data_IF_296090639380
#
_entry.id   IF_296090639380
#
_cell.length_a   1.000
_cell.length_b   1.000
_cell.length_c   1.000
_cell.angle_alpha   90.00
_cell.angle_beta   90.00
_cell.angle_gamma   90.00
#
_symmetry.space_group_name_H-M   'P 1'
#
loop_
_entity.id
_entity.type
_entity.pdbx_description
1 polymer ?
#
# COMPACT_ATOMS: atom_id res chain seq x y z
N UNK A 1 5.88 23.42 -28.53
CA UNK A 1 5.25 22.80 -29.31
C UNK A 1 3.85 22.36 -29.03
N UNK A 2 3.10 22.67 -29.06
CA UNK A 2 1.92 21.88 -28.65
C UNK A 2 1.56 20.67 -29.84
N UNK A 3 1.70 19.41 -29.28
CA UNK A 3 1.54 18.56 -29.54
C UNK A 3 -0.64 18.03 -29.31
N UNK A 4 -1.13 18.49 -30.26
CA UNK A 4 -2.66 18.22 -29.68
C UNK A 4 -2.80 17.30 -30.03
N UNK A 5 -2.86 16.37 -29.30
CA UNK A 5 -3.63 14.72 -28.98
C UNK A 5 -4.50 14.99 -28.82
N UNK A 6 -5.42 14.14 -29.24
CA UNK A 6 -6.72 13.30 -29.23
C UNK A 6 -6.63 12.81 -27.31
N UNK A 7 -6.85 13.31 -26.57
CA UNK A 7 -6.72 13.25 -25.31
C UNK A 7 -8.31 12.13 -24.82
N UNK A 8 -7.62 11.13 -24.05
CA UNK A 8 -8.34 9.85 -23.36
C UNK A 8 -9.22 11.16 -22.56
N UNK A 9 -11.06 10.58 -23.22
CA UNK A 9 -12.21 11.06 -22.39
C UNK A 9 -12.00 10.49 -20.58
N UNK A 10 -12.40 10.78 -19.93
CA UNK A 10 -12.56 9.81 -18.32
C UNK A 10 -14.15 10.58 -17.95
N UNK A 11 -15.17 9.88 -17.81
CA UNK A 11 -16.50 9.82 -17.55
C UNK A 11 -16.58 10.62 -16.07
N UNK A 12 -16.14 9.76 -15.23
CA UNK A 12 -16.33 9.91 -14.02
C UNK A 12 -15.50 10.58 -13.23
N UNK A 13 -15.42 11.63 -12.38
CA UNK A 13 -14.38 12.69 -11.72
C UNK A 13 -13.55 11.85 -11.22
N UNK A 14 -12.18 12.29 -10.94
CA UNK A 14 -11.38 11.28 -9.91
C UNK A 14 -10.91 12.76 -8.45
N UNK A 15 -11.05 12.17 -7.64
CA UNK A 15 -10.88 12.54 -6.30
C UNK A 15 -9.04 12.72 -5.97
N UNK A 16 -8.60 14.14 -6.40
CA UNK A 16 -7.43 14.50 -5.38
C UNK A 16 -6.62 15.10 -4.50
N UNK A 17 -6.26 14.76 -4.00
CA UNK A 17 -5.69 14.72 -2.20
C UNK A 17 -4.16 15.34 -2.79
N UNK A 18 -3.93 16.93 -2.76
CA UNK A 18 -2.64 17.52 -2.39
C UNK A 18 -1.79 16.76 -0.82
N UNK A 19 -0.41 17.40 -1.22
CA UNK A 19 0.44 16.39 -0.33
C UNK A 19 1.20 18.28 0.06
N UNK A 20 2.19 17.60 0.62
CA UNK A 20 3.30 18.73 1.50
C UNK A 20 4.75 18.73 0.77
N UNK A 21 5.48 19.90 0.94
CA UNK A 21 7.10 19.53 0.68
C UNK A 21 7.43 19.12 -1.01
N UNK A 22 8.32 17.72 -0.73
CA UNK A 22 8.79 17.49 -2.09
C UNK A 22 7.88 16.88 -3.09
N UNK A 23 7.04 16.12 -2.16
CA UNK A 23 6.56 15.14 -2.87
C UNK A 23 4.87 16.10 -3.23
N UNK A 24 4.88 17.59 -2.70
CA UNK A 24 3.87 18.52 -3.51
C UNK A 24 4.29 19.07 -5.13
N UNK A 25 5.62 19.41 -4.82
CA UNK A 25 5.95 19.67 -5.99
C UNK A 25 6.12 18.92 -7.16
N UNK A 26 6.87 17.56 -6.75
CA UNK A 26 6.41 16.23 -7.79
C UNK A 26 5.04 16.10 -7.99
N UNK A 27 4.23 16.18 -7.07
CA UNK A 27 2.47 16.03 -7.47
C UNK A 27 2.33 16.94 -8.82
N UNK A 28 2.57 18.72 -8.69
CA UNK A 28 2.22 19.17 -9.29
C UNK A 28 2.60 18.68 -10.92
N UNK A 29 3.54 18.52 -10.93
CA UNK A 29 4.78 18.18 -12.44
C UNK A 29 4.09 17.03 -12.65
N UNK A 30 3.71 15.74 -11.94
CA UNK A 30 3.28 14.69 -12.59
C UNK A 30 1.52 15.06 -13.09
N UNK A 31 0.59 15.52 -12.27
CA UNK A 31 -0.57 16.49 -12.85
C UNK A 31 -0.09 17.06 -14.20
N UNK A 32 0.43 18.07 -14.22
CA UNK A 32 0.50 19.16 -15.31
C UNK A 32 1.14 18.36 -16.60
N UNK A 33 2.03 17.69 -16.16
CA UNK A 33 3.01 17.13 -17.62
C UNK A 33 2.75 15.37 -17.60
N UNK A 34 2.24 14.70 -17.07
CA UNK A 34 2.34 13.41 -17.46
C UNK A 34 0.56 13.30 -17.09
N UNK A 35 -0.27 13.82 -16.29
CA UNK A 35 -1.81 13.77 -16.84
C UNK A 35 -2.24 14.44 -17.90
N UNK A 36 -2.39 15.68 -17.56
CA UNK A 36 -3.52 16.59 -17.61
C UNK A 36 -3.26 16.86 -19.54
N UNK A 37 -1.95 16.49 -19.73
CA UNK A 37 -2.02 16.35 -21.53
C UNK A 37 -2.02 14.98 -22.20
N UNK A 38 -2.39 14.76 -21.98
CA UNK A 38 -2.96 13.11 -21.99
C UNK A 38 -4.93 12.84 -21.81
N UNK A 39 -5.04 13.34 -20.66
CA UNK A 39 -6.43 13.01 -20.07
C UNK A 39 -7.04 14.36 -20.29
N UNK A 40 -8.35 14.43 -20.77
CA UNK A 40 -9.74 14.81 -20.47
C UNK A 40 -10.81 14.41 -19.31
N UNK A 41 -10.29 14.52 -17.98
CA UNK A 41 -10.50 14.08 -16.36
C UNK A 41 -11.08 15.38 -15.73
N UNK A 42 -11.98 15.16 -14.93
CA UNK A 42 -12.80 16.16 -14.42
C UNK A 42 -11.13 15.52 -12.91
N UNK A 43 -11.18 16.75 -12.34
CA UNK A 43 -10.58 16.69 -11.02
C UNK A 43 -11.37 16.88 -10.17
N UNK A 44 -11.67 16.59 -9.01
CA UNK A 44 -11.99 16.82 -7.45
C UNK A 44 -10.77 16.96 -6.69
N UNK A 45 -10.84 18.52 -6.76
CA UNK A 45 -9.34 18.86 -5.79
C UNK A 45 -9.89 19.28 -3.98
N UNK A 46 -8.68 18.37 -3.86
CA UNK A 46 -9.01 19.22 -2.08
C UNK A 46 -7.24 18.93 -1.52
N UNK A 47 -6.90 20.39 -1.49
CA UNK A 47 -5.49 20.34 -0.26
C UNK A 47 -5.40 20.12 0.71
N UNK A 48 -4.41 18.83 0.82
CA UNK A 48 -4.19 18.50 2.22
C UNK A 48 -2.88 18.85 2.87
N UNK A 49 -2.54 20.00 2.20
CA UNK A 49 -1.23 20.68 2.94
C UNK A 49 -1.61 21.35 4.15
N UNK A 50 -0.73 20.94 4.86
CA UNK A 50 -0.59 21.28 6.33
C UNK A 50 -1.03 22.36 6.75
N UNK A 51 -0.54 23.49 6.22
CA UNK A 51 -1.38 25.12 6.32
C UNK A 51 -2.82 25.05 5.93
N UNK A 52 -2.95 24.34 4.77
CA UNK A 52 -4.65 24.45 4.76
C UNK A 52 -5.72 23.64 5.55
N UNK A 53 -4.57 22.56 6.23
CA UNK A 53 -5.58 21.33 6.78
C UNK A 53 -5.57 22.46 8.22
N UNK A 54 -4.56 23.01 8.88
CA UNK A 54 -4.34 24.20 10.11
C UNK A 54 -5.31 25.44 9.64
N UNK A 55 -5.84 25.75 8.32
CA UNK A 55 -7.00 26.85 8.00
C UNK A 55 -8.21 25.96 8.31
N UNK A 56 -8.44 24.77 7.87
CA UNK A 56 -10.01 24.92 7.97
C UNK A 56 -10.25 23.73 9.25
N UNK A 57 -9.42 23.56 9.68
CA UNK A 57 -9.64 23.25 11.05
C UNK A 57 -9.47 21.46 10.65
N UNK A 58 -8.75 20.76 9.80
CA UNK A 58 -8.66 19.27 9.00
C UNK A 58 -10.43 18.81 8.40
N UNK A 59 -11.00 19.89 8.46
CA UNK A 59 -12.12 19.94 8.01
C UNK A 59 -12.19 19.17 6.12
N UNK A 60 -11.03 19.84 5.76
CA UNK A 60 -11.05 19.50 4.60
C UNK A 60 -10.47 17.85 4.32
N UNK A 61 -9.87 16.91 5.27
CA UNK A 61 -9.50 15.89 5.30
C UNK A 61 -10.60 14.68 5.52
N UNK A 62 -11.24 15.51 6.05
CA UNK A 62 -13.01 14.48 6.36
C UNK A 62 -13.54 14.82 4.50
N UNK A 63 -14.04 16.23 4.32
CA UNK A 63 -14.48 16.03 3.22
C UNK A 63 -13.75 15.36 1.94
N UNK A 64 -12.39 15.42 1.53
CA UNK A 64 -11.72 14.31 0.93
C UNK A 64 -11.94 13.02 0.77
N UNK A 65 -12.30 12.57 1.97
CA UNK A 65 -12.63 10.85 2.34
C UNK A 65 -14.17 11.08 2.11
N UNK A 66 -15.06 11.92 2.20
CA UNK A 66 -16.39 12.04 1.87
C UNK A 66 -16.61 12.01 0.51
N UNK A 67 -15.89 12.63 -0.41
CA UNK A 67 -15.90 12.81 -1.76
C UNK A 67 -15.25 11.28 -2.36
N UNK A 68 -13.84 10.58 -1.72
CA UNK A 68 -13.76 9.41 -1.91
C UNK A 68 -14.62 8.53 -2.27
N UNK A 69 -15.80 8.43 -1.14
CA UNK A 69 -16.92 7.57 -0.87
C UNK A 69 -18.06 7.76 -1.81
N UNK A 70 -17.92 9.12 -2.40
CA UNK A 70 -18.86 9.52 -3.54
C UNK A 70 -18.18 9.05 -4.95
N UNK A 71 -17.59 9.26 -5.37
CA UNK A 71 -16.93 9.34 -6.40
C UNK A 71 -16.26 7.71 -6.82
N UNK A 72 -15.84 7.27 -5.90
CA UNK A 72 -15.30 5.97 -5.81
C UNK A 72 -13.72 5.90 -6.29
N UNK A 73 -12.82 7.08 -6.29
CA UNK A 73 -11.55 7.00 -6.60
C UNK A 73 -10.71 8.06 -5.87
N UNK A 74 -9.82 7.71 -5.14
CA UNK A 74 -8.85 9.21 -4.47
C UNK A 74 -7.41 8.25 -5.16
N UNK A 75 -6.69 9.57 -5.80
CA UNK A 75 -5.50 9.79 -5.69
C UNK A 75 -4.97 10.56 -4.73
N UNK A 76 -3.73 10.18 -3.76
CA UNK A 76 -3.15 10.87 -2.59
C UNK A 76 -1.38 11.25 -2.71
N UNK A 77 -0.94 12.65 -2.37
CA UNK A 77 0.29 12.74 -2.42
C UNK A 77 0.54 12.36 -1.23
N UNK A 78 1.77 12.61 -0.39
CA UNK A 78 2.09 12.48 0.87
C UNK A 78 2.20 13.77 1.83
N UNK A 79 1.46 13.55 3.40
CA UNK A 79 0.92 14.34 3.68
C UNK A 79 1.77 14.47 5.04
N UNK A 80 2.18 15.45 5.68
CA UNK A 80 3.05 15.70 6.88
C UNK A 80 1.80 15.30 7.86
N UNK A 81 2.42 14.53 9.05
CA UNK A 81 1.91 14.43 10.20
C UNK A 81 2.36 14.93 11.26
N UNK A 82 2.00 16.12 11.78
CA UNK A 82 2.80 17.08 12.34
C UNK A 82 2.97 16.26 14.31
N UNK A 83 4.05 17.38 14.43
CA UNK A 83 5.04 16.24 15.90
C UNK A 83 4.80 17.63 16.18
N UNK A 84 5.72 17.68 17.64
CA UNK A 84 5.90 19.16 18.29
C UNK A 84 6.12 20.14 17.86
N UNK A 85 7.90 19.59 17.10
CA UNK A 85 8.76 20.62 15.87
C UNK A 85 7.86 21.39 14.68
N UNK A 86 6.70 20.24 13.96
CA UNK A 86 6.13 21.15 13.18
C UNK A 86 5.17 21.43 13.88
N UNK A 87 4.76 21.60 14.99
CA UNK A 87 3.59 22.35 15.26
C UNK A 87 4.03 24.17 15.83
N UNK A 88 5.67 23.77 16.54
CA UNK A 88 6.33 24.98 16.52
C UNK A 88 6.97 26.12 14.93
N UNK A 89 7.54 25.01 14.30
CA UNK A 89 7.64 25.48 12.33
C UNK A 89 6.90 25.77 12.05
N UNK A 90 5.40 25.49 11.60
CA UNK A 90 4.46 25.92 10.79
C UNK A 90 3.08 26.43 11.94
N UNK A 91 3.23 27.02 13.21
CA UNK A 91 2.72 28.03 14.12
C UNK A 91 1.18 27.27 13.96
N UNK A 92 1.17 25.94 14.49
CA UNK A 92 -0.03 25.24 14.05
C UNK A 92 -1.12 25.90 15.11
N UNK A 93 -2.40 25.36 14.96
CA UNK A 93 -3.23 25.91 16.10
C UNK A 93 -3.44 24.38 17.11
N UNK A 94 -2.83 23.62 16.48
CA UNK A 94 -2.48 22.26 17.04
C UNK A 94 -1.95 21.27 16.88
N UNK A 95 -1.88 20.06 17.64
CA UNK A 95 -0.71 19.07 16.66
C UNK A 95 -2.23 17.82 16.41
N UNK A 96 -2.59 18.42 14.68
CA UNK A 96 -3.37 17.57 13.93
C UNK A 96 -3.17 16.13 13.61
N UNK A 97 -4.40 15.41 13.06
CA UNK A 97 -4.21 13.90 13.06
C UNK A 97 -3.14 13.96 12.27
N UNK A 98 -2.74 12.22 12.10
CA UNK A 98 -2.40 12.18 10.68
C UNK A 98 -3.90 12.00 9.42
N UNK A 99 -3.79 12.61 8.17
CA UNK A 99 -4.55 12.84 7.31
C UNK A 99 -5.23 11.45 7.03
N UNK A 100 -3.84 10.39 6.56
CA UNK A 100 -4.27 9.13 6.50
C UNK A 100 -5.08 8.07 7.36
N UNK A 101 -4.59 8.22 8.43
CA UNK A 101 -5.73 7.89 9.51
C UNK A 101 -6.95 8.26 9.38
N UNK A 102 -7.26 9.19 9.43
CA UNK A 102 -8.79 9.82 9.50
C UNK A 102 -9.46 9.26 7.88
N UNK A 103 -8.84 9.17 7.25
CA UNK A 103 -9.32 8.53 5.59
C UNK A 103 -9.16 6.98 5.33
N UNK A 104 -8.57 6.49 6.41
CA UNK A 104 -9.05 5.15 6.74
C UNK A 104 -9.86 4.78 7.50
N UNK A 105 -10.31 5.61 8.90
CA UNK A 105 -11.10 5.37 9.08
C UNK A 105 -12.39 5.78 9.03
N UNK A 106 -12.88 6.79 7.55
CA UNK A 106 -13.73 6.70 7.77
C UNK A 106 -14.03 5.97 6.14
N UNK A 107 -13.15 5.80 5.41
CA UNK A 107 -13.50 4.80 4.54
C UNK A 107 -13.27 3.53 4.30
N UNK A 108 -13.09 3.07 5.70
CA UNK A 108 -12.60 1.71 6.33
C UNK A 108 -11.74 0.96 5.04
N UNK A 109 -12.04 -0.34 5.21
CA UNK A 109 -11.23 -1.25 4.30
C UNK A 109 -9.68 -1.75 4.44
N UNK A 110 -8.84 -1.96 3.36
CA UNK A 110 -8.01 -2.85 3.74
C UNK A 110 -6.54 -1.87 2.87
N UNK A 111 -5.48 -1.60 3.74
CA UNK A 111 -4.28 -1.26 2.90
C UNK A 111 -3.26 -2.41 2.06
N UNK A 112 -3.63 -2.33 0.87
CA UNK A 112 -2.62 -3.19 0.27
C UNK A 112 -1.37 -2.28 -0.46
N UNK A 113 -0.04 -3.10 0.36
CA UNK A 113 1.16 -2.50 -0.45
C UNK A 113 2.05 -3.84 -1.52
N UNK A 114 2.09 -2.85 -2.35
CA UNK A 114 2.39 -3.82 -3.60
C UNK A 114 4.48 -3.59 -3.88
N UNK A 115 5.59 -4.07 -3.98
CA UNK A 115 6.54 -3.49 -4.74
C UNK A 115 6.73 -3.14 -5.93
N UNK A 116 7.05 -1.94 -6.55
CA UNK A 116 6.99 -1.89 -8.12
C UNK A 116 8.99 -2.62 -8.54
N UNK A 117 8.63 -3.21 -9.18
CA UNK A 117 9.74 -4.66 -9.32
C UNK A 117 10.38 -3.85 -10.76
N UNK A 118 11.84 -2.99 -10.38
CA UNK A 118 12.54 -2.98 -11.50
C UNK A 118 13.99 -4.15 -11.08
N UNK A 119 14.25 -4.44 -12.63
CA UNK A 119 15.25 -5.63 -12.63
C UNK A 119 16.72 -5.25 -11.76
N UNK A 120 16.93 -4.19 -12.57
CA UNK A 120 18.57 -3.29 -12.32
C UNK A 120 18.89 -3.06 -10.47
N UNK A 121 17.32 -2.99 -9.76
CA UNK A 121 17.85 -2.59 -8.59
C UNK A 121 17.90 -3.80 -7.77
N UNK A 122 19.45 -4.33 -7.22
CA UNK A 122 19.57 -5.28 -6.88
C UNK A 122 18.64 -5.14 -5.10
N UNK A 123 17.89 -6.35 -4.82
CA UNK A 123 17.67 -7.15 -4.02
C UNK A 123 18.24 -7.42 -2.56
N UNK A 124 17.37 -7.37 -1.70
CA UNK A 124 18.27 -7.53 -0.63
C UNK A 124 17.95 -9.14 0.10
N UNK A 125 16.92 -9.81 -0.69
CA UNK A 125 16.41 -11.35 -1.18
C UNK A 125 16.48 -11.65 -2.27
N UNK A 126 17.49 -11.91 -3.00
CA UNK A 126 17.85 -12.06 -4.35
C UNK A 126 16.91 -13.32 -5.21
N UNK A 127 16.23 -14.19 -4.58
CA UNK A 127 15.43 -15.09 -4.83
C UNK A 127 13.55 -14.43 -5.15
N UNK A 128 13.37 -13.31 -4.38
CA UNK A 128 12.29 -12.55 -4.69
C UNK A 128 12.03 -11.67 -6.47
N UNK A 129 11.51 -12.59 -7.10
CA UNK A 129 11.64 -12.38 -8.48
C UNK A 129 10.43 -11.87 -9.07
N UNK A 130 9.26 -12.52 -8.12
CA UNK A 130 8.08 -11.73 -8.07
C UNK A 130 7.12 -10.76 -6.85
N UNK A 131 6.50 -10.50 -6.72
CA UNK A 131 5.79 -9.00 -6.00
C UNK A 131 5.30 -10.23 -5.05
N UNK A 132 5.70 -9.62 -3.97
CA UNK A 132 5.14 -9.88 -2.75
C UNK A 132 3.98 -8.23 -1.87
N UNK A 133 2.68 -8.55 -2.23
CA UNK A 133 1.66 -8.05 -1.58
C UNK A 133 1.24 -8.12 -0.36
N UNK A 134 1.51 -7.14 0.45
CA UNK A 134 1.00 -6.95 2.14
C UNK A 134 -0.47 -6.40 2.12
N UNK A 135 -1.17 -7.18 2.32
CA UNK A 135 -3.01 -6.87 2.49
C UNK A 135 -2.83 -6.08 4.03
N UNK A 136 -2.62 -5.25 4.76
CA UNK A 136 -2.51 -4.71 5.87
C UNK A 136 -4.03 -4.40 6.52
N UNK A 137 -4.52 -4.80 7.75
CA UNK A 137 -5.66 -4.76 8.28
C UNK A 137 -5.53 -3.45 8.81
N UNK A 138 -6.27 -2.24 8.69
CA UNK A 138 -5.74 -1.01 9.13
C UNK A 138 -6.90 -0.44 10.02
N UNK A 139 -7.26 -1.39 11.15
CA UNK A 139 -8.48 -1.29 12.35
C UNK A 139 -7.82 -1.95 13.80
N UNK A 140 -7.94 -1.08 14.34
CA UNK A 140 -7.87 -2.13 15.72
C UNK A 140 -6.32 -2.49 16.22
N UNK A 141 -6.61 -3.12 17.14
CA UNK A 141 -4.96 -4.05 17.74
C UNK A 141 -4.05 -3.27 18.22
N UNK A 142 -2.69 -2.69 18.36
CA UNK A 142 -2.31 -2.02 18.59
C UNK A 142 -2.47 -0.54 18.67
N UNK A 143 -3.03 -0.22 17.32
CA UNK A 143 -3.52 1.03 16.86
C UNK A 143 -4.21 1.84 17.55
N UNK A 144 -5.08 1.21 18.35
CA UNK A 144 -6.37 1.61 19.31
C UNK A 144 -6.28 0.88 20.36
N UNK A 145 -5.41 0.47 21.02
CA UNK A 145 -5.45 0.05 22.52
C UNK A 145 -5.34 1.19 23.28
N UNK A 146 -5.41 0.57 24.78
CA UNK A 146 -5.27 1.62 25.84
C UNK A 146 -4.08 0.61 26.54
N UNK A 147 -3.19 1.82 26.84
CA UNK A 147 -1.96 1.44 27.90
C UNK A 147 -1.78 1.95 28.68
N UNK A 148 -1.27 1.76 30.33
CA UNK A 148 -0.83 2.33 31.28
C UNK A 148 0.39 1.54 32.02
N UNK A 149 0.60 2.93 32.57
CA UNK A 149 2.45 2.43 33.71
C UNK A 149 1.84 2.23 35.13
N UNK A 150 2.35 0.82 35.84
CA UNK A 150 1.73 0.33 36.64
C UNK A 150 2.63 0.83 37.50
N UNK A 151 2.70 1.89 38.70
CA UNK A 151 3.18 2.42 39.43
C UNK A 151 3.81 1.24 40.70
N UNK A 152 2.73 0.75 40.80
CA UNK A 152 3.65 -0.27 42.28
C UNK A 152 2.81 -1.74 42.06
N UNK A 153 2.69 -2.63 43.60
CA UNK A 153 2.11 -3.48 43.65
C UNK A 153 0.76 -3.89 43.48
N UNK A 154 -0.45 -4.42 42.71
CA UNK A 154 -1.72 -4.37 42.00
C UNK A 154 -2.08 -5.37 41.38
N UNK A 155 -3.66 -5.14 40.77
CA UNK A 155 -4.27 -6.60 40.41
C UNK A 155 -4.48 -5.61 39.18
N UNK A 156 -4.59 -5.99 37.93
CA UNK A 156 -4.50 -5.43 36.39
C UNK A 156 -5.85 -6.87 35.80
N UNK A 157 -7.23 -6.21 35.73
CA UNK A 157 -8.18 -7.01 35.68
C UNK A 157 -8.79 -6.62 34.13
N UNK A 158 -9.44 -7.26 33.22
CA UNK A 158 -10.06 -7.01 32.00
C UNK A 158 -11.58 -7.13 32.50
N UNK A 159 -12.31 -5.90 32.28
CA UNK A 159 -13.51 -6.04 32.45
C UNK A 159 -14.57 -5.93 30.98
N UNK A 160 -15.73 -6.62 31.06
CA UNK A 160 -16.53 -6.69 29.78
C UNK A 160 -18.33 -6.84 30.55
N UNK A 161 -18.71 -5.57 30.09
CA UNK A 161 -19.78 -5.22 30.54
C UNK A 161 -20.87 -4.79 29.54
N UNK A 162 -21.91 -6.20 29.36
CA UNK A 162 -22.55 -6.33 28.56
C UNK A 162 -23.92 -4.72 28.53
N UNK A 163 -24.25 -4.40 27.57
CA UNK A 163 -25.21 -3.64 27.94
C UNK A 163 -26.50 -4.03 28.13
N UNK A 164 -26.79 -5.07 27.82
CA UNK A 164 -28.23 -6.10 28.12
C UNK A 164 -27.53 -6.35 29.50
N UNK A 165 -28.52 -5.94 30.54
CA UNK A 165 -28.37 -5.08 31.73
C UNK A 165 -28.80 -6.48 32.61
N UNK A 166 -29.38 -7.51 31.35
CA UNK A 166 -30.09 -9.09 32.49
C UNK A 166 -28.57 -9.69 32.78
N UNK A 167 -27.78 -9.68 31.89
CA UNK A 167 -26.04 -10.25 32.15
C UNK A 167 -25.49 -10.09 32.58
N UNK A 168 -24.61 -10.69 33.54
CA UNK A 168 -23.46 -10.44 34.28
C UNK A 168 -22.40 -9.70 33.66
N UNK A 169 -21.60 -8.69 34.27
CA UNK A 169 -20.37 -8.61 33.55
C UNK A 169 -19.30 -9.76 34.36
N UNK A 170 -18.49 -9.81 32.87
CA UNK A 170 -17.34 -10.79 32.58
C UNK A 170 -15.73 -10.53 33.49
N UNK A 171 -15.27 -10.48 34.28
CA UNK A 171 -14.22 -9.54 34.77
C UNK A 171 -12.69 -10.93 34.63
N UNK A 172 -12.24 -10.70 34.18
CA UNK A 172 -10.87 -11.74 33.67
C UNK A 172 -9.66 -11.18 34.63
N UNK A 173 -8.93 -11.62 35.38
CA UNK A 173 -7.66 -11.33 36.01
C UNK A 173 -6.38 -11.53 34.94
N UNK A 174 -5.85 -10.22 34.52
CA UNK A 174 -4.70 -10.84 32.96
C UNK A 174 -3.31 -10.46 34.57
N UNK A 175 -3.07 -10.08 35.45
CA UNK A 175 -2.12 -10.35 35.96
C UNK A 175 -1.66 -9.47 37.76
N UNK A 176 -1.37 -10.22 38.52
CA UNK A 176 -1.20 -9.18 39.92
C UNK A 176 0.34 -9.13 39.78
N UNK A 177 0.46 -7.71 39.63
CA UNK A 177 1.85 -7.25 39.76
C UNK A 177 2.29 -7.05 41.29
N UNK A 178 3.38 -7.10 41.37
CA UNK A 178 4.50 -7.46 42.34
C UNK A 178 5.68 -6.11 42.62
N UNK A 179 5.50 -5.51 41.93
CA UNK A 179 6.66 -4.35 41.24
C UNK A 179 5.88 -3.44 39.94
N UNK A 180 6.60 -2.29 40.10
CA UNK A 180 6.30 -1.40 38.80
C UNK A 180 6.30 -2.18 37.54
N UNK A 181 5.36 -1.45 36.52
CA UNK A 181 4.93 -2.61 35.27
C UNK A 181 4.17 -1.70 34.31
N UNK A 182 3.83 -2.51 33.61
CA UNK A 182 3.23 -1.73 32.23
C UNK A 182 2.40 -2.79 31.52
N UNK A 183 0.93 -2.09 31.52
CA UNK A 183 -0.42 -3.34 30.83
C UNK A 183 -0.94 -2.03 29.83
N UNK A 184 -1.68 -3.54 28.78
CA UNK A 184 -2.21 -2.62 27.82
C UNK A 184 -3.23 -4.03 27.56
N UNK A 185 -4.18 -3.07 27.08
CA UNK A 185 -5.82 -3.67 26.55
C UNK A 185 -5.70 -3.05 24.79
N UNK A 186 -6.48 -4.35 23.83
CA UNK A 186 -6.80 -3.95 22.87
C UNK A 186 -8.04 -4.81 22.19
N UNK A 187 -8.33 -4.33 21.41
CA UNK A 187 -9.83 -4.97 20.71
C UNK A 187 -10.16 -5.24 18.90
N UNK A 188 -10.46 -5.99 18.66
CA UNK A 188 -10.91 -5.75 17.63
C UNK A 188 -12.50 -6.21 17.00
N UNK A 189 -12.99 -6.01 15.92
CA UNK A 189 -14.50 -6.93 15.87
C UNK A 189 -14.61 -7.32 14.70
N UNK A 190 -16.01 -8.45 14.56
CA UNK A 190 -16.09 -9.14 13.60
C UNK A 190 -15.92 -8.44 12.31
N UNK A 191 -16.87 -7.74 12.42
CA UNK A 191 -17.43 -6.92 10.78
C UNK A 191 -16.09 -6.59 10.40
N UNK A 192 -15.00 -5.76 11.19
CA UNK A 192 -13.57 -5.22 10.32
C UNK A 192 -13.14 -6.35 9.70
N UNK A 193 -13.01 -7.32 10.44
CA UNK A 193 -12.15 -8.88 10.25
C UNK A 193 -12.91 -9.42 9.07
N UNK A 194 -14.11 -9.36 8.92
CA UNK A 194 -14.71 -9.99 7.27
C UNK A 194 -14.48 -9.00 6.65
N UNK A 195 -14.37 -7.46 6.61
CA UNK A 195 -14.39 -6.96 5.55
C UNK A 195 -12.44 -6.68 4.95
N UNK A 196 -11.94 -7.43 5.61
CA UNK A 196 -10.62 -7.33 5.52
C UNK A 196 -10.72 -8.49 4.84
N UNK A 197 -10.78 -9.61 5.22
CA UNK A 197 -11.26 -11.05 4.45
C UNK A 197 -11.67 -10.90 3.21
N UNK A 198 -12.86 -10.24 3.06
CA UNK A 198 -13.45 -10.16 1.51
C UNK A 198 -12.59 -9.32 0.68
N UNK A 199 -12.15 -8.15 1.30
CA UNK A 199 -10.97 -6.86 0.50
C UNK A 199 -9.61 -7.82 -0.05
N UNK A 200 -9.40 -9.06 1.10
CA UNK A 200 -8.00 -9.96 0.72
C UNK A 200 -8.19 -10.97 -0.62
N UNK A 201 -9.51 -11.62 -0.92
CA UNK A 201 -10.21 -12.63 -1.55
C UNK A 201 -9.59 -11.95 -2.87
N UNK A 202 -10.70 -10.86 -2.70
CA UNK A 202 -11.24 -9.70 -4.08
C UNK A 202 -9.69 -9.64 -4.84
N UNK A 203 -8.83 -9.14 -3.76
CA UNK A 203 -7.52 -8.48 -4.65
C UNK A 203 -6.61 -9.89 -4.74
N UNK A 204 -6.72 -11.22 -4.25
CA UNK A 204 -5.85 -12.19 -5.28
C UNK A 204 -6.77 -12.72 -6.59
N UNK A 205 -8.23 -12.79 -6.14
CA UNK A 205 -9.16 -12.99 -7.41
C UNK A 205 -8.37 -11.63 -8.65
N UNK A 206 -8.50 -10.82 -8.26
CA UNK A 206 -7.99 -9.36 -9.38
C UNK A 206 -6.34 -9.83 -9.72
N UNK A 207 -5.67 -9.72 -8.91
CA UNK A 207 -4.53 -10.23 -9.60
C UNK A 207 -3.62 -11.17 -10.09
N UNK A 208 -4.87 -12.44 -9.86
CA UNK A 208 -4.84 -14.02 -10.89
C UNK A 208 -3.36 -14.48 -9.53
N UNK A 209 -3.32 -14.19 -8.34
CA UNK A 209 -1.84 -14.43 -7.97
C UNK A 209 -3.01 -14.94 -6.70
N UNK A 210 -2.43 -16.18 -6.54
CA UNK A 210 -2.27 -16.94 -5.78
C UNK A 210 -1.57 -15.75 -5.01
N UNK A 211 -1.91 -16.08 -3.09
CA UNK A 211 -1.42 -15.38 -1.94
C UNK A 211 -0.63 -17.14 -1.80
N UNK A 212 0.81 -16.58 -1.11
CA UNK A 212 1.95 -17.58 -1.36
C UNK A 212 2.43 -18.06 -2.66
N UNK A 213 3.91 -18.21 -2.37
CA UNK A 213 5.09 -19.06 -3.22
C UNK A 213 5.91 -19.96 -2.70
N UNK A 214 6.38 -20.92 -3.62
CA UNK A 214 7.34 -21.75 -3.26
C UNK A 214 8.09 -22.42 -4.06
N UNK A 215 8.64 -22.22 -5.06
CA UNK A 215 9.50 -23.78 -5.57
C UNK A 215 9.96 -24.65 -4.36
N UNK A 216 10.18 -25.69 -4.49
CA UNK A 216 11.49 -26.39 -3.93
C UNK A 216 11.66 -27.45 -5.59
N UNK A 217 13.17 -27.19 -5.06
CA UNK A 217 14.56 -27.50 -5.98
C UNK A 217 14.43 -28.89 -6.66
N UNK A 218 14.52 -29.16 -7.59
CA UNK A 218 14.96 -31.02 -8.45
C UNK A 218 16.25 -31.23 -7.75
N UNK A 219 16.14 -32.01 -6.73
CA UNK A 219 17.43 -32.60 -6.48
C UNK A 219 16.93 -34.04 -6.24
N UNK A 220 18.02 -34.86 -7.33
CA UNK A 220 17.76 -36.28 -7.40
C UNK A 220 18.14 -37.01 -6.02
N UNK A 221 18.13 -36.72 -4.83
CA UNK A 221 18.41 -37.12 -3.58
C UNK A 221 16.97 -37.96 -2.97
N UNK A 222 15.57 -37.52 -2.72
CA UNK A 222 14.91 -38.12 -2.22
C UNK A 222 14.42 -39.55 -2.56
N UNK A 223 14.76 -40.39 -1.75
CA UNK A 223 14.14 -41.32 -2.14
C UNK A 223 12.78 -41.61 -1.80
N UNK A 224 11.75 -42.06 -2.51
CA UNK A 224 10.79 -42.62 -2.28
C UNK A 224 8.98 -41.43 -2.65
N UNK A 225 9.04 -41.15 -3.92
CA UNK A 225 8.05 -40.29 -4.01
C UNK A 225 6.99 -41.34 -5.68
N UNK A 226 6.83 -42.50 -5.51
CA UNK A 226 5.99 -43.00 -6.32
C UNK A 226 4.36 -42.86 -6.47
N UNK A 227 4.04 -42.52 -5.05
CA UNK A 227 2.02 -42.31 -5.16
C UNK A 227 1.69 -41.34 -5.14
N UNK A 228 2.01 -40.40 -6.09
CA UNK A 228 1.37 -38.75 -5.84
C UNK A 228 1.29 -38.55 -7.31
N UNK A 229 0.06 -38.00 -7.81
CA UNK A 229 -0.57 -37.65 -8.96
C UNK A 229 0.72 -36.59 -9.29
N UNK A 230 1.18 -36.49 -10.65
CA UNK A 230 2.07 -35.15 -11.07
C UNK A 230 1.18 -34.34 -11.78
N UNK A 231 1.31 -33.30 -11.00
CA UNK A 231 1.63 -31.54 -11.28
C UNK A 231 1.22 -30.53 -9.95
N UNK A 232 2.13 -30.30 -9.40
CA UNK A 232 1.75 -29.69 -8.09
C UNK A 232 3.05 -28.84 -8.29
N UNK A 233 3.06 -27.79 -8.97
CA UNK A 233 3.55 -25.72 -8.91
C UNK A 233 2.24 -25.54 -8.14
N UNK A 234 2.90 -25.57 -6.90
CA UNK A 234 1.69 -25.29 -5.60
C UNK A 234 2.56 -23.50 -5.09
N UNK A 235 1.70 -22.52 -5.15
CA UNK A 235 2.30 -21.05 -4.86
C UNK A 235 0.64 -20.59 -3.73
N UNK A 236 0.64 -20.44 -2.52
CA UNK A 236 -0.47 -20.39 -1.51
C UNK A 236 -0.66 -19.35 -0.68
N UNK A 237 -2.66 -18.29 -0.43
CA UNK A 237 -2.63 -17.76 0.29
C UNK A 237 -1.97 -17.94 1.81
N UNK A 238 -1.35 -16.75 2.57
CA UNK A 238 -1.47 -16.73 4.17
C UNK A 238 -2.49 -15.30 4.75
N UNK A 239 -3.43 -15.58 5.72
CA UNK A 239 -3.77 -14.94 6.42
C UNK A 239 -2.56 -15.40 7.40
N UNK A 240 -2.15 -14.54 8.51
CA UNK A 240 -0.87 -15.16 9.37
C UNK A 240 -1.40 -14.62 10.81
N UNK A 241 -1.36 -15.40 11.61
CA UNK A 241 -1.34 -15.51 13.22
C UNK A 241 -0.99 -16.13 14.16
N UNK A 242 -0.64 -15.82 15.55
CA UNK A 242 -0.34 -16.63 16.45
C UNK A 242 -1.66 -17.59 17.43
N UNK A 243 -1.87 -17.45 16.75
CA UNK A 243 -3.44 -18.78 17.10
C UNK A 243 -3.22 -19.47 18.56
N UNK A 244 -1.89 -19.99 18.10
CA UNK A 244 -1.58 -21.02 19.07
C UNK A 244 -1.68 -20.61 20.75
N UNK A 245 -1.17 -19.44 20.70
CA UNK A 245 -1.03 -18.76 21.85
C UNK A 245 -2.16 -17.66 22.05
N UNK A 246 -2.64 -16.85 20.91
CA UNK A 246 -4.01 -16.01 21.41
C UNK A 246 -5.03 -16.67 21.08
N UNK A 247 -5.42 -17.38 21.21
CA UNK A 247 -6.48 -18.90 21.09
C UNK A 247 -8.04 -18.03 20.91
N UNK A 248 -8.49 -17.12 21.61
CA UNK A 248 -9.75 -16.78 21.90
C UNK A 248 -9.34 -15.12 20.45
N UNK A 249 -8.31 -14.65 20.69
CA UNK A 249 -8.40 -13.29 19.32
C UNK A 249 -8.12 -13.43 18.10
N UNK A 250 -6.93 -14.81 18.30
CA UNK A 250 -5.91 -14.54 17.15
C UNK A 250 -6.96 -15.83 16.27
N UNK A 251 -7.55 -16.63 17.16
CA UNK A 251 -8.92 -17.65 16.82
C UNK A 251 -9.86 -17.05 15.66
N UNK A 252 -10.30 -16.40 16.35
CA UNK A 252 -11.65 -15.85 15.79
C UNK A 252 -11.16 -15.28 14.11
N UNK A 253 -9.66 -14.45 14.08
CA UNK A 253 -9.38 -14.39 12.60
C UNK A 253 -9.05 -15.71 11.61
N UNK A 254 -8.86 -16.62 11.99
CA UNK A 254 -8.86 -18.06 11.45
C UNK A 254 -10.38 -18.41 11.13
N UNK A 255 -10.73 -18.40 12.09
CA UNK A 255 -12.16 -19.08 11.93
C UNK A 255 -12.58 -18.06 11.06
N UNK A 256 -13.17 -16.96 10.95
CA UNK A 256 -14.09 -16.00 10.32
C UNK A 256 -13.00 -16.29 8.64
N UNK A 257 -12.18 -15.88 8.17
CA UNK A 257 -11.35 -16.28 6.95
C UNK A 257 -11.77 -17.99 6.34
N UNK A 258 -11.74 -18.31 6.96
CA UNK A 258 -12.11 -20.05 6.19
C UNK A 258 -13.33 -19.68 6.38
N UNK A 259 -14.67 -19.68 7.16
CA UNK A 259 -16.12 -19.68 6.90
C UNK A 259 -16.03 -18.87 5.72
N UNK A 260 -15.50 -17.60 5.05
CA UNK A 260 -15.98 -16.78 4.39
C UNK A 260 -15.13 -17.67 3.21
N UNK A 261 -14.04 -18.32 3.21
CA UNK A 261 -13.17 -18.64 1.67
C UNK A 261 -14.20 -19.76 1.28
N UNK A 262 -14.47 -20.80 2.36
CA UNK A 262 -15.40 -21.87 2.01
C UNK A 262 -16.92 -21.67 1.66
N UNK A 263 -17.72 -20.42 1.91
CA UNK A 263 -18.67 -20.08 1.71
C UNK A 263 -19.04 -19.04 0.34
N UNK A 264 -18.27 -18.27 0.25
CA UNK A 264 -18.29 -17.34 -1.19
C UNK A 264 -16.88 -17.46 -2.16
N UNK A 265 -16.16 -17.80 -1.42
CA UNK A 265 -14.34 -17.57 -2.82
C UNK A 265 -13.96 -19.28 -3.46
N UNK A 266 -13.89 -20.22 -2.35
CA UNK A 266 -13.64 -21.67 -2.61
C UNK A 266 -13.46 -21.97 -4.02
N UNK A 267 -14.89 -21.66 -4.51
CA UNK A 267 -15.28 -21.90 -6.39
C UNK A 267 -14.72 -21.36 -7.22
N UNK A 268 -14.35 -19.52 -7.09
CA UNK A 268 -13.83 -18.99 -7.88
C UNK A 268 -12.47 -19.09 -8.13
N UNK A 269 -11.94 -19.27 -6.49
CA UNK A 269 -10.31 -19.63 -6.18
C UNK A 269 -9.96 -21.31 -7.43
N UNK A 270 -10.60 -22.20 -7.12
CA UNK A 270 -10.99 -23.14 -7.75
C UNK A 270 -10.27 -22.90 -9.11
N UNK A 271 -11.26 -22.34 -10.25
CA UNK A 271 -11.62 -21.72 -10.98
C UNK A 271 -10.56 -21.25 -11.92
N UNK A 272 -10.46 -19.97 -10.41
CA UNK A 272 -8.56 -19.35 -11.21
C UNK A 272 -7.17 -20.05 -11.23
N UNK A 273 -7.43 -21.45 -10.48
CA UNK A 273 -6.45 -22.50 -10.15
C UNK A 273 -5.57 -21.51 -8.77
N UNK A 274 -5.67 -20.93 -8.28
CA UNK A 274 -5.43 -20.20 -6.83
C UNK A 274 -5.98 -20.75 -5.76
N UNK A 275 -5.89 -20.80 -4.39
CA UNK A 275 -6.17 -21.15 -3.74
C UNK A 275 -5.40 -20.19 -2.21
N UNK A 276 -6.59 -21.01 -1.26
CA UNK A 276 -6.28 -20.14 0.78
C UNK A 276 -5.33 -21.05 1.87
N UNK A 277 -4.89 -20.73 2.98
CA UNK A 277 -4.27 -20.94 3.95
C UNK A 277 -4.19 -20.50 4.83
N UNK A 278 -3.91 -20.56 6.13
CA UNK A 278 -3.99 -19.99 6.93
C UNK A 278 -2.64 -20.90 7.78
N UNK A 279 -1.56 -19.49 8.00
CA UNK A 279 -0.50 -20.11 8.81
C UNK A 279 -0.15 -19.14 10.30
N UNK A 280 0.57 -19.63 11.27
CA UNK A 280 1.44 -19.23 11.90
C UNK A 280 2.51 -18.42 11.56
N UNK A 281 2.57 -17.25 11.94
CA UNK A 281 3.28 -15.82 11.59
C UNK A 281 4.79 -16.04 11.17
N UNK A 282 5.35 -16.58 12.43
CA UNK A 282 6.49 -17.29 12.39
C UNK A 282 6.58 -18.41 11.51
N UNK A 283 6.28 -19.26 11.20
CA UNK A 283 6.15 -19.73 9.54
C UNK A 283 6.48 -19.30 8.32
N UNK A 284 5.19 -18.31 8.21
CA UNK A 284 5.24 -17.54 7.45
C UNK A 284 6.20 -16.20 6.76
N UNK A 285 7.08 -15.62 8.01
CA UNK A 285 7.70 -15.42 7.64
C UNK A 285 9.09 -15.64 7.30
N UNK A 286 9.10 -16.81 7.50
CA UNK A 286 10.25 -17.93 7.20
C UNK A 286 10.57 -18.28 5.72
N UNK A 287 9.35 -18.83 5.53
CA UNK A 287 8.16 -18.91 4.27
C UNK A 287 8.65 -17.83 3.30
N UNK A 288 8.28 -17.00 3.53
CA UNK A 288 8.21 -15.40 3.03
C UNK A 288 9.77 -15.16 2.38
N UNK A 289 10.81 -15.59 2.93
CA UNK A 289 11.91 -14.99 2.88
C UNK A 289 12.65 -16.56 2.05
N UNK A 290 12.15 -17.17 1.82
CA UNK A 290 12.71 -18.25 1.21
C UNK A 290 11.59 -18.09 -0.57
N UNK A 291 10.61 -17.74 -0.68
CA UNK A 291 9.94 -18.03 -1.57
C UNK A 291 10.68 -17.13 -2.66
N UNK A 292 9.99 -17.22 -4.03
CA UNK A 292 10.35 -16.17 -4.94
C UNK A 292 9.25 -15.41 -5.01
N UNK A 293 8.48 -14.90 -4.28
CA UNK A 293 7.43 -14.09 -4.26
C UNK A 293 6.22 -14.43 -5.01
N UNK A 294 5.40 -13.33 -5.23
CA UNK A 294 4.32 -13.80 -6.52
C UNK A 294 2.89 -13.79 -5.80
N UNK A 295 2.83 -13.37 -4.81
CA UNK A 295 1.38 -13.63 -3.91
C UNK A 295 1.33 -12.35 -3.11
N UNK A 296 -0.30 -12.33 -2.23
CA UNK A 296 -0.53 -11.43 -1.24
C UNK A 296 -0.14 -12.14 0.43
N UNK A 297 0.24 -11.29 1.63
CA UNK A 297 0.28 -11.48 3.16
C UNK A 297 -1.17 -10.55 3.19
N UNK A 298 -1.69 -12.02 3.77
CA UNK A 298 -2.46 -10.99 4.52
C UNK A 298 -2.32 -10.44 6.24
N UNK A 299 -2.13 -9.58 6.51
CA UNK A 299 -1.91 -9.51 8.26
C UNK A 299 -2.08 -8.85 8.77
N UNK A 300 -2.74 -8.79 10.27
CA UNK A 300 -3.33 -8.10 11.12
C UNK A 300 -2.37 -6.27 11.39
N UNK A 301 -2.72 -6.00 12.05
CA UNK A 301 -2.39 -4.39 11.47
C UNK A 301 -1.05 -3.98 12.03
N UNK A 302 -0.66 -4.46 13.24
CA UNK A 302 0.85 -4.19 13.43
C UNK A 302 2.20 -5.16 12.30
N UNK A 303 1.40 -6.33 12.27
CA UNK A 303 2.08 -7.70 11.11
C UNK A 303 2.59 -7.09 9.87
N UNK A 304 1.37 -6.32 9.43
CA UNK A 304 1.39 -5.63 8.37
C UNK A 304 2.07 -4.61 8.10
N UNK A 305 2.29 -3.60 8.94
CA UNK A 305 3.01 -2.29 9.23
C UNK A 305 4.61 -2.86 9.11
N UNK A 306 4.93 -3.16 9.87
CA UNK A 306 6.29 -4.25 10.12
C UNK A 306 6.73 -4.89 8.44
N UNK A 307 5.78 -5.95 7.91
CA UNK A 307 6.35 -7.01 7.15
C UNK A 307 6.13 -5.93 5.86
N UNK A 308 5.43 -5.01 5.81
CA UNK A 308 5.19 -4.09 4.36
C UNK A 308 6.86 -3.37 4.13
N UNK A 309 7.43 -3.22 5.24
CA UNK A 309 8.72 -2.10 5.12
C UNK A 309 10.12 -3.28 5.27
N UNK A 310 9.31 -4.30 5.61
CA UNK A 310 10.67 -5.22 5.48
C UNK A 310 10.77 -5.66 4.06
N UNK A 311 9.61 -6.20 3.08
CA UNK A 311 9.10 -5.60 2.01
C UNK A 311 9.96 -4.96 0.50
N UNK A 312 9.52 -3.61 1.07
CA UNK A 312 9.98 -2.48 0.84
C UNK A 312 11.34 -2.71 0.60
N UNK A 313 12.20 -2.33 1.36
CA UNK A 313 13.42 -2.71 1.56
C UNK A 313 14.13 -3.72 0.76
N UNK A 314 12.91 -4.80 0.92
CA UNK A 314 13.91 -6.36 0.44
C UNK A 314 14.09 -5.92 -1.09
N UNK A 315 12.75 -5.32 -1.76
CA UNK A 315 12.99 -4.72 -2.94
C UNK A 315 13.34 -4.19 -3.48
N UNK A 316 14.58 -3.52 -2.53
CA UNK A 316 15.45 -2.81 -3.26
C UNK A 316 14.71 -0.61 -2.40
N UNK A 317 14.18 -0.26 -2.43
CA UNK A 317 13.60 0.97 -2.28
C UNK A 317 12.04 0.98 -1.58
N UNK A 318 11.82 1.94 -0.57
CA UNK A 318 10.58 2.96 0.00
C UNK A 318 9.87 3.40 -1.31
N UNK A 319 10.76 3.83 -2.07
CA UNK A 319 10.15 4.45 -3.50
C UNK A 319 9.64 3.52 -4.52
N UNK A 320 10.20 2.59 -4.31
CA UNK A 320 9.51 1.72 -5.32
C UNK A 320 8.48 0.64 -4.36
N UNK A 321 7.54 1.25 -3.78
CA UNK A 321 6.32 0.31 -3.35
C UNK A 321 5.32 1.39 -3.59
N UNK A 322 3.60 0.98 -3.79
CA UNK A 322 2.58 1.24 -4.23
C UNK A 322 2.07 1.30 -2.77
N UNK A 323 0.81 2.14 -2.52
CA UNK A 323 -0.27 1.92 -1.42
C UNK A 323 -2.12 2.19 -2.30
N UNK A 324 -2.25 1.14 -1.69
CA UNK A 324 -4.16 0.78 -2.26
C UNK A 324 -4.51 0.75 -0.94
N UNK A 325 -5.86 1.75 -0.58
CA UNK A 325 -6.64 1.43 0.12
C UNK A 325 -7.80 1.01 -0.30
N UNK A 326 -8.29 -0.19 -0.06
CA UNK A 326 -9.67 -0.47 -1.07
C UNK A 326 -10.47 -1.13 -0.13
N UNK A 327 -12.03 -0.24 -0.20
CA UNK A 327 -13.01 -0.51 0.96
C UNK A 327 -13.75 -2.27 0.67
N UNK A 328 -14.50 -2.47 1.71
CA UNK A 328 -14.75 -3.78 1.48
C UNK A 328 -15.64 -4.41 0.52
N UNK A 329 -16.34 -3.88 -0.11
CA UNK A 329 -17.01 -4.14 -0.91
C UNK A 329 -16.19 -4.16 -2.74
N UNK A 330 -14.87 -3.61 -2.34
CA UNK A 330 -14.03 -3.25 -3.54
C UNK A 330 -14.77 -2.53 -4.57
N UNK A 331 -15.65 -1.49 -4.48
CA UNK A 331 -15.45 -0.08 -4.97
C UNK A 331 -14.98 0.60 -5.29
N UNK A 332 -14.22 0.73 -4.10
CA UNK A 332 -13.93 2.19 -3.73
C UNK A 332 -12.27 1.70 -3.19
N UNK A 333 -11.34 2.78 -3.77
CA UNK A 333 -10.08 3.01 -3.52
C UNK A 333 -9.65 4.13 -3.29
N UNK A 334 -8.60 4.67 -2.64
CA UNK A 334 -7.39 5.47 -2.28
C UNK A 334 -6.16 5.20 -2.77
N UNK A 335 -5.63 5.97 -3.58
CA UNK A 335 -4.21 5.40 -4.05
C UNK A 335 -3.25 6.70 -3.93
N UNK A 336 -2.02 5.80 -2.41
CA UNK A 336 -1.26 6.83 -2.13
C UNK A 336 0.59 6.22 -2.47
N UNK A 337 1.53 7.38 -2.09
CA UNK A 337 3.00 7.05 -2.31
C UNK A 337 2.84 6.42 -1.34
N UNK A 338 3.74 5.04 -0.87
CA UNK A 338 4.37 4.44 0.42
C UNK A 338 5.04 5.19 0.98
N UNK A 339 6.00 6.30 0.81
CA UNK A 339 6.58 7.12 1.49
C UNK A 339 6.18 8.00 1.97
N UNK A 340 6.92 9.02 2.67
CA UNK A 340 6.84 10.71 3.37
C UNK A 340 7.22 11.45 2.81
N UNK A 341 6.94 12.62 3.07
CA UNK A 341 7.14 13.68 2.48
C UNK A 341 8.38 14.58 1.66
N UNK A 342 9.76 13.89 2.43
CA UNK A 342 11.05 13.77 1.78
C UNK A 342 11.38 15.02 2.72
N UNK A 343 10.88 15.42 3.30
CA UNK A 343 11.61 16.73 4.05
C UNK A 343 12.98 17.28 3.99
N UNK A 344 14.04 15.95 3.98
CA UNK A 344 15.33 16.74 3.76
C UNK A 344 15.81 17.22 2.50
N UNK A 345 15.05 16.68 1.21
CA UNK A 345 15.13 17.38 -0.12
C UNK A 345 14.14 18.52 -0.11
N UNK A 346 13.19 18.73 0.36
CA UNK A 346 12.27 19.93 0.27
C UNK A 346 13.38 21.33 0.66
N UNK A 347 14.21 20.82 1.81
CA UNK A 347 15.32 21.47 2.63
C UNK A 347 16.03 22.20 2.06
N UNK A 348 16.53 20.93 0.77
CA UNK A 348 17.35 22.01 -0.25
C UNK A 348 16.60 22.52 -1.35
N UNK A 349 15.77 22.00 -2.06
CA UNK A 349 15.15 22.54 -2.91
C UNK A 349 14.62 23.97 -2.24
N UNK A 350 14.20 24.42 -1.36
CA UNK A 350 14.15 25.75 -0.39
C UNK A 350 14.99 26.39 -1.10
N UNK A 351 16.33 26.44 -0.48
CA UNK A 351 17.63 27.06 -0.79
C UNK A 351 18.38 27.04 -2.37
N UNK A 352 17.55 26.80 -3.37
CA UNK A 352 17.61 26.12 -4.71
C UNK A 352 18.66 25.66 -5.17
N UNK A 353 18.75 24.32 -4.14
CA UNK A 353 20.28 23.11 -4.55
C UNK A 353 19.44 22.48 -5.26
N UNK A 354 20.43 21.36 -6.11
CA UNK A 354 19.71 20.52 -6.85
C UNK A 354 19.16 19.39 -6.13
N UNK A 355 18.12 18.93 -6.67
CA UNK A 355 17.16 18.03 -5.63
C UNK A 355 17.10 16.25 -7.18
N UNK A 356 17.29 15.22 -6.09
CA UNK A 356 17.51 14.01 -7.26
C UNK A 356 16.08 13.30 -5.81
N UNK A 357 15.16 13.70 -6.57
CA UNK A 357 14.10 12.77 -5.51
C UNK A 357 13.26 11.77 -6.11
N UNK A 358 12.84 10.13 -5.94
CA UNK A 358 12.68 9.43 -6.72
C UNK A 358 10.91 9.38 -6.61
N UNK A 359 10.54 10.10 -8.23
CA UNK A 359 8.74 10.17 -8.31
C UNK A 359 8.12 8.81 -8.56
N UNK A 360 8.67 7.91 -8.61
CA UNK A 360 7.76 6.40 -9.04
C UNK A 360 6.62 6.32 -8.46
N UNK A 361 7.01 6.33 -7.21
CA UNK A 361 5.78 5.78 -6.31
C UNK A 361 4.72 6.70 -6.70
N UNK A 362 4.68 8.24 -6.49
CA UNK A 362 3.87 9.27 -6.65
C UNK A 362 3.16 8.69 -7.86
N UNK A 363 3.61 8.81 -9.50
CA UNK A 363 3.67 8.38 -10.57
C UNK A 363 2.54 7.18 -10.34
N UNK A 364 2.78 5.91 -9.55
CA UNK A 364 1.99 4.89 -9.16
C UNK A 364 0.52 4.96 -8.62
N UNK A 365 0.67 6.29 -7.32
CA UNK A 365 -0.80 6.67 -7.24
C UNK A 365 -1.37 6.88 -7.50
N UNK A 366 -1.18 8.01 -9.14
CA UNK A 366 -1.76 8.58 -9.91
C UNK A 366 -2.22 7.16 -11.06
N UNK A 367 -1.54 6.06 -11.10
CA UNK A 367 -1.46 5.24 -12.59
C UNK A 367 -2.55 3.97 -11.87
N UNK A 368 -2.36 3.74 -10.53
CA UNK A 368 -3.15 2.98 -9.70
C UNK A 368 -5.01 3.47 -9.33
N UNK A 369 -5.32 4.73 -9.17
CA UNK A 369 -6.51 5.50 -8.78
C UNK A 369 -6.98 5.26 -10.47
N UNK A 370 -6.18 5.69 -11.93
CA UNK A 370 -6.39 5.85 -13.12
C UNK A 370 -6.68 4.06 -13.54
N UNK A 371 -6.31 3.36 -13.79
CA UNK A 371 -6.39 2.06 -13.79
C UNK A 371 -7.67 1.54 -13.16
N UNK A 372 -8.02 1.45 -12.26
CA UNK A 372 -9.19 1.04 -11.10
C UNK A 372 -10.05 2.02 -11.81
N UNK A 373 -10.23 3.45 -12.12
CA UNK A 373 -11.74 4.08 -12.49
C UNK A 373 -11.46 3.34 -14.09
N UNK A 374 -10.51 3.28 -14.78
CA UNK A 374 -10.87 2.46 -16.17
C UNK A 374 -11.33 0.95 -16.21
N UNK A 375 -11.11 0.36 -15.65
CA UNK A 375 -11.41 -0.95 -14.73
C UNK A 375 -13.18 -0.54 -14.55
N UNK A 376 -13.41 -0.18 -13.96
CA UNK A 376 -14.78 0.31 -12.88
C UNK A 376 -16.04 0.99 -14.14
N UNK A 377 -15.03 2.16 -15.28
CA UNK A 377 -15.92 2.67 -16.57
C UNK A 377 -15.62 1.75 -17.47
N UNK A 378 -14.92 0.51 -17.70
CA UNK A 378 -15.00 -0.30 -18.71
C UNK A 378 -13.88 0.79 -20.29
N UNK A 379 -12.93 1.65 -19.39
CA UNK A 379 -12.43 2.35 -20.08
C UNK A 379 -10.73 1.24 -20.89
N UNK A 380 -10.53 0.87 -21.62
CA UNK A 380 -9.68 0.74 -22.04
C UNK A 380 -8.37 1.08 -22.40
N UNK A 381 -8.97 2.50 -22.91
CA UNK A 381 -7.82 3.73 -23.42
C UNK A 381 -7.15 4.22 -22.05
N UNK A 382 -8.28 4.29 -21.01
CA UNK A 382 -8.08 4.69 -19.51
C UNK A 382 -6.39 3.66 -19.27
N UNK A 383 -7.14 2.58 -18.97
CA UNK A 383 -6.43 0.82 -18.26
C UNK A 383 -5.04 1.26 -18.84
N UNK A 384 -5.02 1.33 -20.33
CA UNK A 384 -3.46 1.22 -21.49
C UNK A 384 -2.81 1.72 -20.99
N UNK A 385 -3.36 3.78 -21.12
CA UNK A 385 -2.55 4.50 -20.15
C UNK A 385 -2.04 4.71 -19.04
N UNK A 386 -2.79 3.98 -18.18
CA UNK A 386 -1.75 3.76 -16.96
C UNK A 386 -0.50 2.82 -16.73
N UNK A 387 -1.29 1.94 -17.80
CA UNK A 387 -0.06 0.63 -17.71
C UNK A 387 1.17 1.12 -18.71
N UNK A 388 0.87 2.07 -19.83
CA UNK A 388 2.25 2.70 -20.44
C UNK A 388 2.93 3.48 -19.62
N UNK A 389 2.36 4.39 -18.98
CA UNK A 389 3.03 5.24 -18.12
C UNK A 389 3.91 4.38 -16.68
N UNK A 390 3.26 3.66 -16.10
CA UNK A 390 3.97 2.57 -15.26
C UNK A 390 5.42 2.06 -15.66
N UNK A 391 5.16 1.40 -17.07
CA UNK A 391 6.13 0.94 -17.89
C UNK A 391 7.14 1.81 -18.43
N UNK A 392 6.99 2.86 -18.67
CA UNK A 392 7.54 4.29 -18.73
C UNK A 392 8.81 4.38 -17.65
N UNK A 393 8.27 4.30 -16.60
CA UNK A 393 8.87 4.39 -14.79
C UNK A 393 9.48 3.66 -14.95
N UNK A 394 9.35 1.49 -14.99
CA UNK A 394 10.28 0.61 -15.12
C UNK A 394 11.61 0.60 -16.17
N UNK A 395 11.38 0.80 -17.35
CA UNK A 395 11.85 1.21 -18.80
C UNK A 395 12.76 1.91 -18.14
N UNK A 396 12.87 3.41 -18.02
CA UNK A 396 13.86 4.37 -17.91
C UNK A 396 14.73 4.16 -16.83
N UNK A 397 14.99 2.91 -15.97
CA UNK A 397 15.42 2.82 -14.82
C UNK A 397 16.24 1.49 -15.76
N UNK A 398 15.55 0.35 -15.93
CA UNK A 398 15.56 -1.53 -16.82
C UNK A 398 16.18 -0.93 -17.77
N UNK A 399 15.66 -0.02 -18.95
CA UNK A 399 16.55 -0.30 -20.17
C UNK A 399 17.23 0.82 -20.70
N UNK A 400 16.96 1.95 -20.05
CA UNK A 400 17.45 3.37 -20.50
C UNK A 400 18.24 3.93 -19.34
N UNK A 401 18.91 3.12 -18.11
CA UNK A 401 19.76 3.54 -17.42
C UNK A 401 19.61 5.00 -16.50
N UNK A 402 18.27 5.16 -17.00
CA UNK A 402 17.68 7.07 -16.07
C UNK A 402 17.18 6.87 -14.75
N UNK A 403 17.94 7.29 -13.76
CA UNK A 403 17.30 6.76 -12.15
C UNK A 403 17.94 8.13 -11.83
N UNK A 404 16.71 7.88 -10.40
CA UNK A 404 17.22 9.02 -9.43
C UNK A 404 18.37 8.89 -8.39
N UNK A 405 18.77 9.43 -7.41
CA UNK A 405 19.91 9.11 -6.60
C UNK A 405 19.74 7.97 -5.81
N UNK A 406 18.70 7.64 -5.26
CA UNK A 406 18.61 6.45 -3.87
C UNK A 406 18.52 5.61 -5.01
N UNK A 407 18.15 5.26 -6.93
CA UNK A 407 18.30 3.81 -6.96
C UNK A 407 19.76 3.60 -7.50
N UNK A 408 19.82 4.65 -7.89
CA UNK A 408 22.08 4.87 -8.68
C UNK A 408 22.42 4.15 -7.45
N UNK A 409 22.59 4.60 -6.08
CA UNK A 409 23.10 4.53 -4.88
C UNK A 409 22.86 2.69 -4.41
N UNK A 410 21.87 2.61 -4.70
CA UNK A 410 20.97 0.64 -4.54
C UNK A 410 22.41 0.12 -5.82
N UNK A 411 22.57 0.46 -6.63
CA UNK A 411 23.27 -0.04 -7.97
C UNK A 411 24.55 -0.18 -7.97
N UNK A 412 24.85 0.85 -7.73
CA UNK A 412 26.23 1.19 -7.31
C UNK A 412 26.90 1.41 -6.41
N UNK A 413 26.33 1.34 -4.95
CA UNK A 413 26.85 1.21 -3.52
C UNK A 413 28.23 2.67 -3.78
N UNK A 414 29.18 2.50 -2.96
CA UNK A 414 30.50 3.37 -2.89
C UNK A 414 31.03 3.75 -4.42
N UNK A 415 30.96 3.13 -5.23
CA UNK A 415 31.24 3.57 -6.73
C UNK A 415 29.95 4.42 -6.89
N UNK A 416 28.99 5.03 -7.20
CA UNK A 416 27.95 5.85 -7.18
C UNK A 416 28.97 7.34 -8.08
N UNK A 417 28.76 7.97 -9.01
CA UNK A 417 29.23 8.83 -9.59
C UNK A 417 27.61 9.92 -10.31
N UNK A 418 27.95 10.81 -9.83
CA UNK A 418 27.04 12.05 -10.46
C UNK A 418 26.67 11.51 -11.60
N UNK A 419 27.56 11.28 -12.73
CA UNK A 419 27.12 10.59 -13.98
C UNK A 419 25.37 9.66 -13.86
N UNK A 420 26.06 8.58 -12.83
CA UNK A 420 24.75 7.75 -12.63
C UNK A 420 23.18 7.97 -12.49
N UNK A 421 22.89 9.24 -12.46
CA UNK A 421 22.00 9.77 -11.89
C UNK A 421 21.81 10.90 -12.16
N UNK A 422 20.05 11.20 -12.46
CA UNK A 422 19.98 12.47 -13.12
C UNK A 422 18.73 12.95 -11.62
N UNK A 423 18.63 14.64 -11.81
CA UNK A 423 17.42 15.43 -10.43
C UNK A 423 16.26 14.93 -11.14
N UNK A 424 15.28 15.20 -10.21
CA UNK A 424 14.12 15.24 -10.49
C UNK A 424 13.54 15.63 -11.32
N UNK A 425 13.44 16.91 -11.92
CA UNK A 425 12.92 17.14 -13.05
C UNK A 425 13.16 16.59 -14.46
N UNK A 426 14.71 16.05 -14.49
CA UNK A 426 15.30 15.80 -15.49
C UNK A 426 14.44 14.36 -15.57
N UNK A 427 14.16 13.50 -14.58
CA UNK A 427 14.27 12.09 -14.65
C UNK A 427 12.38 12.00 -14.99
N UNK A 428 11.54 13.11 -14.39
CA UNK A 428 10.15 13.73 -15.07
C UNK A 428 9.97 13.83 -16.54
N UNK A 429 11.25 14.80 -16.91
CA UNK A 429 10.93 15.19 -18.31
C UNK A 429 11.21 13.48 -19.39
N UNK A 430 12.57 12.98 -18.92
CA UNK A 430 12.93 11.16 -19.72
C UNK A 430 11.47 10.76 -19.68
N UNK A 431 10.75 10.46 -18.21
CA UNK A 431 8.90 9.79 -18.60
C UNK A 431 8.22 10.96 -19.69
N UNK A 432 8.10 11.82 -19.34
CA UNK A 432 7.11 12.78 -20.38
C UNK A 432 7.58 11.78 -21.80
N UNK A 433 8.62 12.23 -22.23
CA UNK A 433 9.19 12.07 -23.41
C UNK A 433 8.83 10.34 -23.83
N UNK A 434 9.37 9.56 -23.04
CA UNK A 434 8.85 8.40 -23.45
C UNK A 434 7.82 7.98 -23.46
N UNK A 435 6.57 8.47 -22.45
CA UNK A 435 5.13 7.98 -22.90
C UNK A 435 4.65 9.30 -23.44
N UNK A 436 5.12 10.24 -24.25
CA UNK A 436 4.55 11.18 -25.59
C UNK A 436 4.78 10.20 -26.76
N UNK A 437 6.10 9.59 -26.90
CA UNK A 437 6.18 8.62 -27.97
C UNK A 437 4.90 7.11 -27.95
N UNK A 438 5.11 6.52 -26.89
CA UNK A 438 4.20 5.62 -26.42
C UNK A 438 2.95 6.12 -26.98
N UNK A 439 2.14 6.91 -26.46
CA UNK A 439 1.07 7.79 -26.70
C UNK A 439 0.50 7.85 -28.74
N UNK A 440 1.63 8.78 -28.97
CA UNK A 440 1.45 8.68 -30.09
C UNK A 440 1.27 7.77 -31.17
N UNK A 441 2.49 6.73 -30.83
CA UNK A 441 1.94 5.05 -31.29
C UNK A 441 0.45 4.62 -31.35
N UNK A 442 -0.28 5.02 -30.54
CA UNK A 442 -0.93 4.13 -29.81
C UNK A 442 -2.04 4.65 -30.65
N UNK A 443 -2.44 6.01 -30.64
CA UNK A 443 -3.17 6.80 -31.41
C UNK A 443 -3.09 6.70 -33.13
N UNK A 444 -2.06 6.83 -33.65
CA UNK A 444 -1.78 6.24 -35.26
C UNK A 444 -2.16 5.21 -35.83
N UNK A 445 -2.06 3.84 -34.74
CA UNK A 445 -2.71 2.27 -34.78
C UNK A 445 -4.47 2.45 -34.76
N UNK A 446 -4.69 3.03 -33.96
CA UNK A 446 -6.63 3.78 -33.96
C UNK A 446 -6.97 4.13 -35.37
N UNK A 447 -6.25 5.16 -35.77
CA UNK A 447 -6.70 5.60 -37.25
C UNK A 447 -6.41 5.15 -38.51
N UNK A 448 -5.78 3.93 -38.11
CA UNK A 448 -5.90 3.07 -39.35
C UNK A 448 -6.78 1.85 -39.28
#
# INVERSE_FOLDING_TARGET
MSTEFNKIKVENPIVEMDGDEMTRIIWHKIRAELILPFLDIDIKYYDLGLEYRDETDDKVTVDAAEAILKYGVGVKCATITPDEARVEEFKLKKMWKSPNGTIRNILGGTVFREPIIVEKVPKSVPGWVKPIIVGRHAHGDQYRATDIIIPESGKLELVYTPDDKSKNPTNLEVFHFKAPGMGLAMYNTQQSVRDFAHASFKMAIEKKLALVSGELCKCEWCIDCTEFPPSRSLLFQYMSTKNTILKGYDGQWKDIFQAIYESEYAGEFKKLGIWYEHRLIDDMVAQMIKSSGGFIMALKNYDGDVQSDIIAQGFGSLGLMSSELLTPDGKVIESEAAHGTVTRHYREHQKGNETSTNSIASIFAWTRGLIFMGKRDNNEALIKFGKDLEACCVEAVDVDGVMTKDLALSIHGKNMKREHYVNTSDFLDHIRESLTKKFKASQSKASL
#
